data_IF_797763187018
#
_entry.id   IF_797763187018
#
_cell.length_a   1.000
_cell.length_b   1.000
_cell.length_c   1.000
_cell.angle_alpha   90.00
_cell.angle_beta   90.00
_cell.angle_gamma   90.00
#
_symmetry.space_group_name_H-M   'P 1'
#
loop_
_entity.id
_entity.type
_entity.pdbx_description
1 polymer ?
#
# COMPACT_ATOMS: atom_id res chain seq x y z
N UNK A 1 12.03 -12.15 4.48
CA UNK A 1 10.93 -11.49 6.05
C UNK A 1 10.64 -12.66 6.72
N UNK A 2 10.87 -13.18 8.03
CA UNK A 2 10.88 -13.72 9.09
C UNK A 2 9.49 -13.34 9.13
N UNK A 3 8.69 -14.75 10.11
CA UNK A 3 7.20 -14.27 10.73
C UNK A 3 7.83 -13.66 11.94
N UNK A 4 6.65 -13.12 12.46
CA UNK A 4 6.65 -12.54 13.92
C UNK A 4 5.00 -13.02 14.34
N UNK A 5 5.29 -14.09 14.53
CA UNK A 5 4.16 -14.92 14.82
C UNK A 5 3.66 -15.03 16.29
N UNK A 6 5.08 -14.86 17.34
CA UNK A 6 5.09 -14.38 18.90
C UNK A 6 5.67 -13.56 19.23
N UNK A 7 5.91 -13.10 19.92
CA UNK A 7 6.58 -11.88 21.00
C UNK A 7 7.82 -12.14 21.01
N UNK A 8 8.17 -13.62 21.18
CA UNK A 8 9.58 -14.50 21.39
C UNK A 8 10.08 -14.71 19.71
N UNK A 9 9.58 -14.44 18.74
CA UNK A 9 10.37 -14.09 17.85
C UNK A 9 10.82 -12.72 17.26
N UNK A 10 10.94 -12.01 18.52
CA UNK A 10 11.38 -10.86 18.54
C UNK A 10 12.76 -11.00 19.30
N UNK A 11 13.72 -9.79 19.23
CA UNK A 11 15.10 -10.49 19.95
C UNK A 11 14.62 -9.87 21.74
N UNK A 12 15.55 -10.60 22.72
CA UNK A 12 15.27 -10.33 24.01
C UNK A 12 15.12 -9.20 24.51
N UNK A 13 15.36 -8.17 24.32
CA UNK A 13 15.18 -6.32 24.67
C UNK A 13 13.91 -6.17 24.29
N UNK A 14 13.01 -7.09 23.29
CA UNK A 14 11.79 -7.21 23.06
C UNK A 14 10.65 -7.79 22.88
N UNK A 15 11.65 -8.74 23.72
CA UNK A 15 10.04 -10.38 23.69
C UNK A 15 9.36 -10.09 24.43
N UNK A 16 8.90 -9.46 25.31
CA UNK A 16 7.91 -9.40 25.82
C UNK A 16 7.03 -7.59 26.09
N UNK A 17 5.60 -7.59 25.90
CA UNK A 17 4.98 -7.15 26.40
C UNK A 17 5.30 -5.30 26.80
N UNK A 18 5.70 -5.98 28.29
CA UNK A 18 6.43 -4.77 29.18
C UNK A 18 8.04 -4.46 28.69
N UNK A 19 8.17 -4.93 27.82
CA UNK A 19 9.94 -4.35 27.38
C UNK A 19 9.35 -3.74 25.95
N UNK A 20 8.81 -3.99 24.93
CA UNK A 20 8.02 -3.31 24.33
C UNK A 20 7.25 -2.11 24.32
N UNK A 21 6.78 -1.92 25.26
CA UNK A 21 6.11 -0.58 26.34
C UNK A 21 7.13 0.29 26.53
N UNK A 22 7.82 -0.16 27.38
CA UNK A 22 9.81 0.61 27.96
C UNK A 22 10.46 1.03 27.12
N UNK A 23 10.67 0.55 25.91
CA UNK A 23 11.23 0.54 24.76
C UNK A 23 10.32 1.93 23.53
N UNK A 24 9.25 1.68 23.69
CA UNK A 24 8.14 2.55 22.81
C UNK A 24 8.32 4.11 23.67
N UNK A 25 8.43 4.10 25.24
CA UNK A 25 8.26 5.45 25.81
C UNK A 25 10.20 6.13 25.52
N UNK A 26 10.90 5.08 25.17
CA UNK A 26 12.36 5.57 25.33
C UNK A 26 12.65 6.76 23.73
N UNK A 27 11.84 5.78 22.65
CA UNK A 27 12.41 6.18 21.37
C UNK A 27 11.43 7.48 20.77
N UNK A 28 9.94 7.13 21.73
CA UNK A 28 9.15 8.64 21.41
C UNK A 28 9.95 9.36 22.22
N UNK A 29 10.04 9.71 22.98
CA UNK A 29 10.55 10.84 23.80
C UNK A 29 11.61 11.26 23.02
N UNK A 30 12.85 10.43 22.58
CA UNK A 30 13.68 11.02 21.81
C UNK A 30 13.70 11.31 20.60
N UNK A 31 13.09 10.60 19.80
CA UNK A 31 13.18 10.93 18.60
C UNK A 31 11.43 11.76 18.37
N UNK A 32 10.54 11.52 18.74
CA UNK A 32 9.65 12.58 18.49
C UNK A 32 9.62 13.79 19.84
N UNK A 33 10.68 13.90 20.52
CA UNK A 33 9.88 15.06 21.44
C UNK A 33 9.04 15.26 22.16
N UNK A 34 8.48 13.92 22.00
CA UNK A 34 7.05 14.13 23.60
C UNK A 34 6.67 12.80 24.18
N UNK A 35 7.04 12.42 25.39
CA UNK A 35 6.54 11.41 26.25
C UNK A 35 5.15 11.00 25.52
N UNK A 36 5.05 9.33 26.08
CA UNK A 36 3.77 8.77 25.26
C UNK A 36 2.90 8.88 26.55
N UNK A 37 1.55 9.31 26.47
CA UNK A 37 0.48 9.23 27.37
C UNK A 37 -0.17 7.91 27.17
N UNK A 38 -0.30 7.09 25.99
CA UNK A 38 -1.33 6.09 26.36
C UNK A 38 -0.13 4.98 25.07
N UNK A 39 -0.32 3.92 25.01
CA UNK A 39 -0.22 2.66 24.51
C UNK A 39 -1.14 1.48 24.21
N UNK A 40 -1.42 1.57 23.38
CA UNK A 40 -2.15 0.54 22.77
C UNK A 40 -1.79 -0.52 21.58
N UNK A 41 -2.53 -1.69 21.81
CA UNK A 41 -2.31 -2.81 20.56
C UNK A 41 -3.33 -2.77 19.61
N UNK A 42 -3.40 -2.59 18.34
CA UNK A 42 -4.47 -2.86 17.30
C UNK A 42 -4.86 -4.41 17.63
N UNK A 43 -6.10 -4.22 17.45
CA UNK A 43 -7.10 -5.38 17.78
C UNK A 43 -6.50 -6.89 16.67
N UNK A 44 -5.54 -6.39 15.62
CA UNK A 44 -5.06 -7.23 15.11
C UNK A 44 -3.61 -7.01 14.72
N UNK A 45 -2.53 -8.38 14.74
CA UNK A 45 -1.07 -7.32 14.80
C UNK A 45 -0.62 -8.42 13.15
N UNK A 46 0.17 -7.55 12.45
CA UNK A 46 0.47 -8.44 11.41
C UNK A 46 2.05 -9.46 11.58
N UNK A 47 1.87 -10.15 10.34
CA UNK A 47 2.78 -10.98 10.06
C UNK A 47 4.67 -10.55 10.39
N UNK A 48 4.41 -9.20 9.84
CA UNK A 48 5.78 -8.85 10.00
C UNK A 48 6.56 -7.73 11.47
N UNK A 49 5.54 -7.54 12.11
CA UNK A 49 5.88 -6.89 13.38
C UNK A 49 5.26 -6.65 14.47
N UNK A 50 5.72 -6.20 14.83
CA UNK A 50 4.55 -5.91 16.73
C UNK A 50 4.14 -4.11 16.81
N UNK A 51 2.79 -4.14 16.56
CA UNK A 51 2.42 -2.73 16.18
C UNK A 51 1.49 -2.40 17.18
N UNK A 52 1.67 -0.98 17.56
CA UNK A 52 1.30 0.16 18.84
C UNK A 52 0.96 1.23 17.93
N UNK A 53 -0.62 1.67 18.73
CA UNK A 53 -0.95 2.89 18.75
C UNK A 53 -0.11 3.55 20.10
N UNK A 54 0.21 4.95 19.35
CA UNK A 54 0.57 5.54 21.08
C UNK A 54 0.07 7.03 20.83
N UNK A 55 -0.41 7.05 21.93
CA UNK A 55 -0.92 8.72 22.00
C UNK A 55 0.07 9.38 22.74
N UNK A 56 0.65 10.53 22.13
CA UNK A 56 1.98 11.39 22.74
C UNK A 56 1.11 12.23 23.10
N UNK A 57 1.72 12.97 24.87
CA UNK A 57 1.32 13.97 25.60
C UNK A 57 1.27 15.39 24.50
N UNK A 58 1.63 15.74 23.67
CA UNK A 58 1.46 16.94 22.80
C UNK A 58 0.19 16.37 22.29
N UNK A 59 -0.67 15.55 22.33
CA UNK A 59 -2.23 15.46 21.15
C UNK A 59 -1.70 14.95 19.99
N UNK A 60 -0.67 14.14 19.40
CA UNK A 60 -0.22 13.34 18.16
C UNK A 60 -0.54 11.96 18.49
N UNK A 61 -1.05 11.10 17.92
CA UNK A 61 -1.61 9.89 17.63
C UNK A 61 -0.30 9.28 16.41
N UNK A 62 0.41 8.27 17.27
CA UNK A 62 1.06 7.78 16.05
C UNK A 62 1.49 5.86 16.32
N UNK A 63 1.69 5.91 14.98
CA UNK A 63 1.83 4.06 14.98
C UNK A 63 3.23 3.59 15.07
N UNK A 64 3.56 3.16 16.28
CA UNK A 64 5.40 2.26 16.40
C UNK A 64 5.17 0.71 15.97
N UNK A 65 5.87 0.60 15.17
CA UNK A 65 6.09 -0.70 14.91
C UNK A 65 7.41 -1.30 15.06
N UNK A 66 7.80 -2.24 15.61
CA UNK A 66 9.15 -2.84 15.88
C UNK A 66 8.88 -4.24 14.78
N UNK A 67 10.38 -4.24 14.36
CA UNK A 67 10.41 -5.16 13.02
C UNK A 67 12.34 -5.72 13.36
N UNK A 68 11.80 -7.16 12.35
CA UNK A 68 13.40 -7.82 12.04
C UNK A 68 13.80 -7.89 11.02
N UNK A 69 13.30 -6.60 10.05
CA UNK A 69 13.99 -6.38 9.00
C UNK A 69 13.67 -4.98 8.44
N UNK A 70 14.70 -4.37 8.18
CA UNK A 70 14.83 -2.63 7.52
C UNK A 70 13.28 -2.37 6.78
N UNK A 71 12.82 -1.35 6.99
CA UNK A 71 11.77 -0.92 5.90
C UNK A 71 12.54 -0.11 4.95
N UNK A 72 12.27 -0.09 3.62
CA UNK A 72 12.24 0.87 2.66
C UNK A 72 11.64 1.98 2.64
N UNK A 73 11.93 3.30 3.53
CA UNK A 73 11.49 4.39 3.91
C UNK A 73 11.68 5.11 2.56
N UNK A 74 12.04 4.76 1.70
CA UNK A 74 11.98 5.72 0.63
C UNK A 74 11.03 5.54 -0.59
N UNK A 75 10.36 3.86 -0.27
CA UNK A 75 8.90 3.57 -0.66
C UNK A 75 8.06 4.22 -0.16
N UNK A 76 7.63 4.78 1.21
CA UNK A 76 7.02 5.17 1.76
C UNK A 76 6.80 7.20 1.22
N UNK A 77 7.94 7.30 0.80
CA UNK A 77 7.98 8.65 0.81
C UNK A 77 7.85 8.77 -0.72
N UNK A 78 7.97 7.70 -1.86
CA UNK A 78 7.59 8.01 -2.88
C UNK A 78 6.34 8.10 -2.89
N UNK A 79 5.69 7.04 -2.35
CA UNK A 79 4.10 6.71 -2.14
C UNK A 79 3.53 8.01 -2.09
N UNK A 80 4.17 8.82 -0.72
CA UNK A 80 3.23 10.18 -0.29
C UNK A 80 3.77 11.04 -1.04
N UNK A 81 4.21 11.31 -1.69
CA UNK A 81 5.05 12.48 -2.77
C UNK A 81 4.19 12.49 -3.97
N UNK A 82 3.45 11.05 -4.21
CA UNK A 82 2.54 11.26 -5.38
C UNK A 82 1.26 11.35 -4.83
N UNK A 83 0.73 10.62 -3.63
CA UNK A 83 -0.73 10.64 -3.00
C UNK A 83 -1.00 11.25 -2.45
N UNK A 84 0.13 12.04 -1.49
CA UNK A 84 -0.77 12.88 -0.40
C UNK A 84 -0.74 12.31 1.03
N UNK A 85 -2.21 12.80 1.45
CA UNK A 85 -2.00 12.34 2.80
C UNK A 85 -2.83 11.16 2.90
N UNK A 86 -2.87 10.41 1.78
CA UNK A 86 -3.57 9.17 2.38
C UNK A 86 -2.31 8.18 3.03
N UNK A 87 -1.16 8.28 2.31
CA UNK A 87 -0.27 7.69 2.64
C UNK A 87 0.48 8.20 4.18
N UNK A 88 0.92 7.08 5.36
CA UNK A 88 1.44 7.55 6.40
C UNK A 88 2.92 8.22 6.15
N UNK A 89 3.11 8.98 6.89
CA UNK A 89 4.71 9.74 6.85
C UNK A 89 5.69 8.67 7.49
N UNK A 90 6.43 8.08 7.49
CA UNK A 90 7.58 6.83 7.95
C UNK A 90 8.42 7.45 8.49
N UNK A 91 8.74 7.65 9.69
CA UNK A 91 10.09 7.79 10.36
C UNK A 91 10.71 6.45 10.75
N UNK A 92 12.31 6.65 11.22
CA UNK A 92 12.93 5.59 11.68
C UNK A 92 12.82 6.40 13.16
N UNK A 93 13.44 5.29 14.08
CA UNK A 93 13.61 5.27 15.33
C UNK A 93 14.53 4.58 15.90
N UNK A 94 15.85 5.35 15.38
CA UNK A 94 17.11 4.62 15.72
C UNK A 94 17.41 3.56 17.15
N UNK A 95 18.03 3.01 17.26
CA UNK A 95 18.27 2.62 18.43
C UNK A 95 19.66 1.51 18.22
N UNK A 96 20.62 1.94 18.50
CA UNK A 96 21.75 1.14 18.74
C UNK A 96 21.62 -0.62 19.12
N UNK A 97 21.59 -0.55 19.75
CA UNK A 97 21.18 -1.47 21.14
C UNK A 97 19.90 -2.68 20.20
N UNK A 98 19.08 -1.95 19.82
CA UNK A 98 18.19 -2.68 19.19
C UNK A 98 18.43 -3.31 17.78
N UNK A 99 19.59 -2.48 16.88
CA UNK A 99 20.05 -2.42 15.50
C UNK A 99 21.15 -3.71 15.93
N UNK A 100 22.06 -4.11 17.33
CA UNK A 100 23.07 -4.87 17.19
C UNK A 100 22.21 -6.17 17.97
N UNK A 101 20.72 -6.04 18.42
CA UNK A 101 20.34 -7.26 18.40
C UNK A 101 19.45 -7.89 17.32
N UNK A 102 19.51 -7.13 16.17
CA UNK A 102 18.97 -7.42 14.46
C UNK A 102 17.69 -6.44 14.10
N UNK A 103 16.79 -5.90 15.11
CA UNK A 103 15.78 -5.20 15.29
C UNK A 103 15.54 -4.09 15.20
N UNK A 104 14.65 -3.30 14.39
CA UNK A 104 14.40 -1.91 13.93
C UNK A 104 13.32 -1.26 14.56
N UNK A 105 13.25 -0.19 14.83
CA UNK A 105 11.91 0.65 15.17
C UNK A 105 11.81 1.94 14.33
N UNK A 106 10.32 2.15 13.61
CA UNK A 106 9.65 3.29 12.96
C UNK A 106 8.53 3.50 13.38
N UNK A 107 7.78 5.05 13.42
CA UNK A 107 7.17 5.83 13.60
C UNK A 107 6.35 6.22 12.29
N UNK A 108 5.16 5.84 12.44
CA UNK A 108 4.06 6.58 11.49
C UNK A 108 2.71 7.40 11.73
N UNK A 109 2.92 8.69 10.93
CA UNK A 109 1.72 9.46 11.48
C UNK A 109 0.47 8.30 11.57
N UNK A 110 -0.32 8.52 12.46
CA UNK A 110 -2.03 7.38 12.35
C UNK A 110 -3.08 8.18 12.01
N UNK A 111 -3.27 7.25 10.21
CA UNK A 111 -4.62 7.65 9.65
C UNK A 111 -5.79 8.11 9.90
N UNK A 112 -6.86 8.74 10.08
CA UNK A 112 -7.62 8.58 10.28
C UNK A 112 -8.47 7.17 9.48
N UNK A 113 -9.73 6.62 10.01
CA UNK A 113 -10.93 5.40 9.21
C UNK A 113 -10.59 4.64 10.03
N UNK A 114 -10.92 3.59 9.40
CA UNK A 114 -11.43 2.33 9.69
C UNK A 114 -10.85 1.35 8.68
N UNK A 115 -10.26 0.32 9.00
CA UNK A 115 -10.08 -0.83 7.88
C UNK A 115 -11.00 -1.49 7.11
N UNK A 116 -11.26 -1.06 6.00
CA UNK A 116 -12.34 -1.76 5.14
C UNK A 116 -13.01 -3.13 5.57
N UNK A 117 -12.02 -3.95 5.56
CA UNK A 117 -12.35 -5.16 6.54
C UNK A 117 -13.55 -4.86 7.63
N UNK A 118 -13.49 -3.88 8.75
CA UNK A 118 -14.59 -3.74 9.65
C UNK A 118 -15.34 -3.04 9.00
N UNK A 119 -15.11 -1.56 8.40
CA UNK A 119 -15.78 -0.24 7.84
C UNK A 119 -16.89 -0.65 6.90
N UNK A 120 -16.70 -2.01 6.00
CA UNK A 120 -17.95 -2.03 5.13
C UNK A 120 -18.78 -2.85 5.43
N UNK A 121 -18.47 -3.98 6.69
CA UNK A 121 -19.33 -4.57 7.26
C UNK A 121 -20.57 -4.03 7.56
N UNK A 122 -21.94 -4.69 6.87
CA UNK A 122 -23.09 -4.26 6.65
C UNK A 122 -23.49 -3.54 6.22
N UNK A 123 -22.83 -2.75 4.98
CA UNK A 123 -23.09 -1.72 3.86
C UNK A 123 -22.90 -2.56 2.55
N UNK A 124 -22.47 -3.98 2.34
CA UNK A 124 -23.05 -4.50 0.95
C UNK A 124 -21.82 -4.34 -0.22
N UNK A 125 -22.84 -4.78 -1.39
CA UNK A 125 -22.53 -3.96 -2.42
C UNK A 125 -22.06 -2.66 -2.95
N UNK A 126 -23.24 -1.58 -2.42
CA UNK A 126 -22.99 -0.20 -3.03
C UNK A 126 -21.48 0.45 -1.44
N UNK A 127 -21.61 0.13 -0.78
CA UNK A 127 -20.26 -0.18 -0.07
C UNK A 127 -18.75 -0.27 -0.72
N UNK A 128 -18.73 -1.43 -1.65
CA UNK A 128 -17.61 -1.92 -1.97
C UNK A 128 -17.63 -1.26 -3.48
N UNK A 129 -18.57 -1.07 -3.94
CA UNK A 129 -18.57 0.13 -5.06
C UNK A 129 -17.64 1.66 -4.42
N UNK A 130 -18.55 1.97 -3.52
CA UNK A 130 -18.13 3.58 -3.16
C UNK A 130 -16.61 3.11 -2.67
N UNK A 131 -15.88 2.50 -2.27
CA UNK A 131 -14.32 2.07 -1.83
C UNK A 131 -13.63 2.29 -3.09
N UNK A 132 -13.70 1.22 -3.92
CA UNK A 132 -13.38 0.98 -5.14
C UNK A 132 -13.41 2.47 -6.18
N UNK A 133 -14.51 2.94 -5.96
CA UNK A 133 -14.72 4.34 -6.79
C UNK A 133 -13.17 5.29 -6.09
N UNK A 134 -13.70 5.09 -4.94
CA UNK A 134 -13.11 6.51 -3.50
C UNK A 134 -11.53 5.65 -4.16
N UNK A 135 -10.75 4.45 -4.34
CA UNK A 135 -9.65 4.10 -4.43
C UNK A 135 -9.08 4.39 -6.22
N UNK A 136 -9.97 4.00 -7.03
CA UNK A 136 -9.84 5.11 -8.11
C UNK A 136 -8.93 6.25 -8.52
N UNK A 137 -10.29 7.65 -7.84
CA UNK A 137 -9.88 8.45 -7.45
C UNK A 137 -8.28 8.82 -6.61
N UNK A 138 -8.08 8.22 -5.52
CA UNK A 138 -6.61 8.15 -5.20
C UNK A 138 -5.57 7.63 -6.04
N UNK A 139 -5.61 6.84 -6.01
CA UNK A 139 -4.86 5.84 -7.66
C UNK A 139 -4.57 7.29 -8.87
N UNK A 140 -5.79 7.63 -9.11
CA UNK A 140 -5.25 8.59 -10.45
C UNK A 140 -4.73 9.64 -10.07
N UNK A 141 -4.15 9.83 -9.08
CA UNK A 141 -2.62 10.77 -8.71
C UNK A 141 -1.34 10.17 -8.06
N UNK A 142 -1.07 8.60 -8.56
CA UNK A 142 -0.17 7.86 -8.11
C UNK A 142 1.18 8.24 -9.70
N UNK A 143 0.99 9.13 -10.36
CA UNK A 143 1.97 8.57 -11.43
C UNK A 143 3.40 9.54 -11.53
N UNK A 144 4.27 8.83 -11.60
CA UNK A 144 5.78 9.14 -12.38
C UNK A 144 6.56 9.05 -12.72
N UNK A 145 7.84 10.09 -13.04
CA UNK A 145 8.79 9.19 -14.27
C UNK A 145 9.47 8.66 -14.36
N UNK A 146 9.95 7.67 -15.58
CA UNK A 146 10.67 6.26 -15.85
C UNK A 146 11.97 6.07 -15.73
N UNK A 147 12.35 4.74 -14.57
CA UNK A 147 13.61 4.44 -15.32
C UNK A 147 13.36 2.80 -16.20
N UNK A 148 13.57 2.67 -17.38
CA UNK A 148 13.98 1.36 -18.32
C UNK A 148 14.18 0.42 -17.72
N UNK A 149 14.75 0.58 -16.50
CA UNK A 149 15.52 -1.21 -15.78
C UNK A 149 14.65 -2.17 -15.43
N UNK A 150 13.40 -1.89 -14.91
CA UNK A 150 12.74 -3.12 -14.33
C UNK A 150 12.23 -4.15 -14.78
N UNK A 151 11.37 -3.55 -15.93
CA UNK A 151 11.29 -5.11 -17.16
C UNK A 151 12.14 -6.15 -17.82
N UNK A 152 13.58 -5.27 -18.32
CA UNK A 152 14.64 -6.15 -18.91
C UNK A 152 14.96 -6.94 -17.12
N UNK A 153 14.92 -6.81 -16.25
CA UNK A 153 15.03 -8.19 -14.73
C UNK A 153 14.42 -9.09 -14.54
N UNK A 154 13.03 -9.12 -15.07
CA UNK A 154 12.06 -9.78 -15.22
C UNK A 154 12.11 -10.65 -16.43
N UNK A 155 12.43 -10.30 -17.61
CA UNK A 155 12.55 -11.19 -18.45
C UNK A 155 13.70 -12.11 -18.57
N UNK A 156 14.80 -11.85 -17.84
CA UNK A 156 16.14 -12.19 -17.32
C UNK A 156 15.75 -13.26 -16.16
N UNK A 157 14.66 -13.40 -15.46
CA UNK A 157 14.12 -14.47 -14.55
C UNK A 157 14.56 -15.97 -15.10
N UNK A 158 14.47 -16.72 -14.57
CA UNK A 158 14.62 -18.51 -14.79
C UNK A 158 13.62 -18.93 -14.17
N UNK A 159 12.65 -18.14 -13.52
CA UNK A 159 11.93 -19.17 -12.54
C UNK A 159 10.65 -19.68 -13.42
N UNK A 160 10.10 -21.25 -12.78
CA UNK A 160 9.10 -22.08 -13.38
C UNK A 160 7.72 -21.12 -13.91
N UNK A 161 7.32 -20.40 -12.59
CA UNK A 161 5.99 -19.94 -12.58
C UNK A 161 6.10 -18.65 -13.71
N UNK A 162 7.45 -17.82 -14.46
CA UNK A 162 7.30 -17.17 -15.58
C UNK A 162 7.27 -17.94 -16.86
N UNK A 163 7.95 -19.17 -16.85
CA UNK A 163 7.53 -19.52 -18.25
C UNK A 163 6.28 -19.82 -18.85
N UNK A 164 5.11 -20.06 -17.92
CA UNK A 164 4.08 -20.48 -18.88
C UNK A 164 3.72 -19.18 -19.32
N UNK A 165 4.08 -17.97 -18.92
CA UNK A 165 3.70 -16.63 -19.35
C UNK A 165 4.83 -15.86 -20.56
N UNK A 166 5.87 -16.63 -20.54
CA UNK A 166 6.71 -16.22 -21.70
C UNK A 166 6.60 -15.89 -22.96
N UNK A 167 5.69 -16.42 -23.68
CA UNK A 167 4.83 -15.27 -24.47
C UNK A 167 4.05 -14.58 -24.78
N UNK A 168 3.75 -14.26 -23.40
CA UNK A 168 2.76 -12.93 -23.28
C UNK A 168 3.94 -12.16 -22.83
N UNK A 169 4.89 -12.07 -22.12
CA UNK A 169 6.19 -11.67 -21.34
C UNK A 169 7.12 -10.93 -22.64
N UNK A 170 7.12 -11.79 -23.67
CA UNK A 170 7.64 -11.62 -25.22
C UNK A 170 6.96 -10.45 -25.69
N UNK A 171 5.60 -10.63 -25.52
CA UNK A 171 4.49 -9.63 -26.70
C UNK A 171 4.56 -8.52 -25.97
N UNK A 172 4.67 -8.10 -24.24
CA UNK A 172 4.73 -7.56 -23.93
C UNK A 172 6.78 -6.66 -24.09
N UNK A 173 7.54 -7.39 -24.26
CA UNK A 173 8.98 -7.19 -25.09
C UNK A 173 8.76 -5.90 -25.83
N UNK A 174 8.32 -6.59 -26.85
CA UNK A 174 8.01 -6.20 -28.10
C UNK A 174 7.61 -5.24 -28.38
N UNK A 175 6.50 -4.80 -27.34
CA UNK A 175 6.33 -3.03 -26.75
C UNK A 175 7.01 -2.48 -26.17
N UNK A 176 8.23 -2.73 -25.40
CA UNK A 176 8.75 -2.22 -24.50
C UNK A 176 9.27 -0.84 -24.77
N UNK A 177 8.95 -0.49 -26.03
CA UNK A 177 9.59 1.23 -26.02
C UNK A 177 7.64 2.06 -26.37
N UNK A 178 7.04 1.06 -26.09
CA UNK A 178 5.39 1.74 -26.15
C UNK A 178 5.26 1.65 -24.55
N UNK A 179 5.73 0.60 -23.85
CA UNK A 179 5.13 0.16 -22.44
C UNK A 179 6.18 1.14 -21.82
N UNK A 180 7.18 1.74 -22.01
CA UNK A 180 8.28 2.47 -21.46
C UNK A 180 7.84 3.98 -21.77
N UNK A 181 7.03 3.84 -22.65
CA UNK A 181 6.11 5.44 -22.65
C UNK A 181 4.96 5.34 -21.82
N UNK A 182 5.19 4.27 -21.01
CA UNK A 182 3.89 4.49 -19.92
C UNK A 182 4.23 5.63 -18.83
N UNK A 183 3.41 6.08 -18.26
CA UNK A 183 4.00 6.70 -16.72
C UNK A 183 4.49 5.44 -15.89
N UNK A 184 5.44 5.83 -15.24
CA UNK A 184 5.53 5.25 -13.50
C UNK A 184 4.30 5.40 -13.10
N UNK A 185 4.29 4.11 -11.84
CA UNK A 185 2.68 4.39 -10.98
C UNK A 185 3.51 3.71 -9.56
N UNK A 186 2.95 4.92 -8.79
CA UNK A 186 3.28 3.81 -6.94
C UNK A 186 2.23 2.90 -7.13
N UNK A 187 2.74 1.66 -7.28
CA UNK A 187 1.83 0.46 -7.10
C UNK A 187 2.11 0.03 -5.48
N UNK A 188 0.96 -0.45 -5.24
CA UNK A 188 1.00 -1.31 -3.60
C UNK A 188 0.95 -2.55 -4.09
N UNK A 189 2.06 -3.45 -3.84
CA UNK A 189 1.99 -5.07 -3.63
C UNK A 189 0.80 -5.64 -2.88
N UNK A 190 0.84 -5.17 -1.87
CA UNK A 190 0.04 -5.80 -0.60
C UNK A 190 -1.20 -5.06 -0.48
N UNK A 191 -1.89 -4.22 -1.84
CA UNK A 191 -3.15 -4.03 -1.30
C UNK A 191 -4.60 -4.82 -1.59
N UNK A 192 -5.04 -4.72 -0.04
CA UNK A 192 -6.04 -5.86 0.05
C UNK A 192 -7.12 -4.76 1.09
N UNK A 193 -7.92 -5.51 1.71
CA UNK A 193 -9.08 -4.48 2.79
C UNK A 193 -8.75 -4.41 4.01
N UNK A 194 -7.64 -5.01 4.45
CA UNK A 194 -7.38 -4.94 5.47
C UNK A 194 -6.04 -3.64 5.60
N UNK A 195 -5.55 -3.06 4.49
CA UNK A 195 -4.72 -2.48 4.05
C UNK A 195 -5.03 -0.76 3.60
N UNK A 196 -6.42 -0.82 3.41
CA UNK A 196 -7.24 0.25 2.78
C UNK A 196 -8.16 1.14 4.23
N UNK A 197 -8.20 2.11 4.91
CA UNK A 197 -8.57 2.97 5.67
C UNK A 197 -9.57 3.59 5.04
N UNK A 198 -11.12 3.47 5.39
CA UNK A 198 -12.34 4.43 5.16
C UNK A 198 -12.99 4.96 6.13
N UNK A 199 -13.84 6.08 5.83
CA UNK A 199 -14.98 6.63 6.60
C UNK A 199 -15.90 6.12 6.57
N UNK A 200 -17.06 6.60 7.04
CA UNK A 200 -18.18 6.49 7.10
C UNK A 200 -19.02 6.30 5.71
N UNK A 201 -19.01 7.39 4.95
CA UNK A 201 -19.20 7.63 3.60
C UNK A 201 -18.57 6.66 2.79
N UNK A 202 -17.62 5.61 2.94
CA UNK A 202 -16.76 4.56 2.16
C UNK A 202 -15.48 5.31 1.35
N UNK A 203 -15.38 6.56 2.00
CA UNK A 203 -14.07 7.04 1.24
C UNK A 203 -12.82 6.79 1.81
N UNK A 204 -11.65 6.82 1.12
CA UNK A 204 -10.55 5.93 1.40
C UNK A 204 -9.33 7.42 2.21
N UNK A 205 -9.55 6.79 2.96
CA UNK A 205 -8.76 8.52 4.26
C UNK A 205 -7.33 7.90 4.36
N UNK A 206 -7.43 6.21 3.99
CA UNK A 206 -5.32 5.96 4.33
C UNK A 206 -5.53 4.79 3.01
N UNK A 207 -3.84 4.39 3.25
CA UNK A 207 -3.23 3.25 2.50
C UNK A 207 -2.20 2.76 3.32
N UNK A 208 -2.08 1.65 3.66
CA UNK A 208 -0.70 1.25 4.92
C UNK A 208 -0.15 0.12 4.67
N UNK A 209 1.22 0.14 4.55
CA UNK A 209 1.71 -1.02 4.17
C UNK A 209 2.65 -1.16 3.05
N UNK A 210 2.87 0.12 2.67
CA UNK A 210 3.75 0.03 1.43
C UNK A 210 5.02 -0.09 1.13
N UNK A 211 5.71 -1.19 2.20
CA UNK A 211 6.41 -1.69 2.35
C UNK A 211 6.96 -2.32 1.12
N UNK A 212 6.33 -2.87 0.47
CA UNK A 212 6.38 -3.56 -0.71
C UNK A 212 6.29 -3.10 -2.10
N UNK A 213 6.22 -1.40 -1.70
CA UNK A 213 5.93 -0.88 -2.60
C UNK A 213 7.10 -0.41 -3.69
N UNK A 214 6.66 -0.14 -4.88
CA UNK A 214 8.11 0.14 -6.08
C UNK A 214 7.48 1.29 -6.71
N UNK A 215 8.10 2.13 -7.32
CA UNK A 215 7.34 2.50 -9.04
C UNK A 215 7.86 1.10 -9.95
N UNK A 216 6.80 1.55 -10.57
CA UNK A 216 6.32 -0.03 -11.65
C UNK A 216 5.77 0.79 -12.49
N UNK A 217 5.63 -0.10 -14.28
CA UNK A 217 4.86 0.53 -15.26
C UNK A 217 3.64 0.49 -14.95
N UNK A 218 2.82 1.64 -15.13
CA UNK A 218 1.22 1.48 -14.97
C UNK A 218 0.83 -0.07 -15.37
N UNK A 219 -0.82 -0.18 -14.64
CA UNK A 219 -1.45 -1.55 -14.57
C UNK A 219 -0.86 -2.55 -13.82
N UNK A 220 0.46 -2.43 -13.41
CA UNK A 220 1.44 -3.58 -12.32
C UNK A 220 0.75 -3.70 -11.21
N UNK A 221 0.23 -4.55 -10.26
CA UNK A 221 -0.48 -4.19 -8.57
C UNK A 221 -1.78 -4.07 -8.94
N UNK A 222 -2.38 -3.63 -10.28
CA UNK A 222 -3.85 -3.84 -10.37
C UNK A 222 -4.95 -4.95 -10.29
N UNK A 223 -3.78 -6.25 -10.76
CA UNK A 223 -4.74 -6.93 -10.23
C UNK A 223 -5.41 -7.39 -9.03
N UNK A 224 -4.59 -7.15 -7.66
CA UNK A 224 -5.53 -6.54 -6.06
C UNK A 224 -7.02 -6.03 -7.03
N UNK A 225 -7.20 -4.88 -7.73
CA UNK A 225 -8.64 -4.50 -7.50
C UNK A 225 -9.20 -5.35 -8.02
N UNK A 226 -9.60 -6.71 -8.19
CA UNK A 226 -10.00 -7.86 -9.29
C UNK A 226 -10.44 -8.33 -7.70
N UNK A 227 -9.31 -8.80 -6.79
CA UNK A 227 -9.72 -9.11 -5.67
C UNK A 227 -10.13 -7.92 -4.86
N UNK A 228 -10.44 -6.64 -4.62
CA UNK A 228 -11.18 -5.91 -4.11
C UNK A 228 -12.55 -5.77 -4.52
N UNK A 229 -12.79 -5.74 -5.83
CA UNK A 229 -14.30 -5.76 -6.28
C UNK A 229 -15.17 -7.41 -6.30
N UNK A 230 -14.63 -8.55 -5.93
CA UNK A 230 -14.89 -9.80 -5.37
C UNK A 230 -15.25 -9.73 -3.53
N UNK A 231 -15.54 -10.96 -3.30
CA UNK A 231 -15.27 -11.47 -2.03
C UNK A 231 -14.58 -12.50 -1.87
N UNK A 232 -14.16 -12.25 -0.83
CA UNK A 232 -13.19 -13.84 -0.27
C UNK A 232 -13.83 -14.53 1.09
N UNK A 233 -15.02 -15.56 0.89
CA UNK A 233 -15.67 -16.38 2.00
C UNK A 233 -15.13 -17.68 1.78
N UNK A 234 -14.63 -18.51 3.19
CA UNK A 234 -14.53 -19.53 2.90
C UNK A 234 -12.95 -19.90 2.44
N UNK A 235 -12.41 -19.00 2.24
CA UNK A 235 -11.27 -19.46 1.60
C UNK A 235 -11.16 -19.42 -0.10
N UNK A 236 -12.35 -19.41 -0.31
CA UNK A 236 -12.76 -19.42 -2.03
C UNK A 236 -12.81 -17.93 -2.39
N UNK A 237 -12.37 -17.14 -3.61
CA UNK A 237 -12.62 -16.37 -3.99
C UNK A 237 -14.10 -15.98 -5.07
N UNK A 238 -14.87 -15.17 -4.48
CA UNK A 238 -16.80 -15.23 -5.56
C UNK A 238 -16.34 -13.66 -6.16
N UNK A 239 -16.81 -13.65 -7.53
CA UNK A 239 -17.60 -12.58 -8.04
C UNK A 239 -18.92 -12.39 -7.37
N UNK A 240 -19.77 -11.36 -6.61
CA UNK A 240 -21.21 -11.16 -6.92
C UNK A 240 -21.69 -10.31 -7.70
N UNK A 241 -23.05 -10.17 -7.61
CA UNK A 241 -23.49 -9.79 -8.74
C UNK A 241 -23.00 -8.35 -9.26
N UNK A 242 -22.58 -7.48 -8.15
CA UNK A 242 -22.20 -6.09 -8.59
C UNK A 242 -20.32 -6.43 -9.02
N UNK A 243 -19.85 -7.41 -8.97
CA UNK A 243 -18.68 -6.98 -9.03
C UNK A 243 -18.14 -6.64 -10.46
N UNK A 244 -18.65 -6.07 -11.66
CA UNK A 244 -17.83 -5.74 -12.66
C UNK A 244 -18.62 -4.40 -12.56
N UNK A 245 -19.49 -3.79 -11.38
CA UNK A 245 -19.92 -2.01 -10.79
C UNK A 245 -18.69 -1.63 -10.32
N UNK A 246 -18.41 -2.85 -9.68
CA UNK A 246 -17.84 -2.18 -8.46
C UNK A 246 -15.52 -1.43 -8.86
N UNK A 247 -15.22 -2.94 -9.94
CA UNK A 247 -14.37 -2.73 -10.79
C UNK A 247 -14.58 -1.73 -11.63
N UNK A 248 -15.88 -1.19 -12.64
CA UNK A 248 -15.71 -0.22 -13.60
C UNK A 248 -15.33 0.56 -12.52
N UNK A 249 -16.13 0.99 -11.57
CA UNK A 249 -16.42 2.59 -10.87
C UNK A 249 -14.92 2.71 -10.34
N UNK A 250 -14.20 1.78 -10.03
CA UNK A 250 -12.31 2.13 -9.87
C UNK A 250 -11.66 2.71 -11.36
N UNK A 251 -12.01 1.55 -11.99
CA UNK A 251 -11.57 1.85 -13.60
C UNK A 251 -11.97 3.59 -14.28
N UNK A 252 -13.14 3.51 -13.96
CA UNK A 252 -13.62 4.98 -14.59
C UNK A 252 -13.09 6.22 -13.49
N UNK A 253 -12.66 6.31 -12.44
CA UNK A 253 -11.88 6.86 -11.49
C UNK A 253 -10.60 7.48 -11.60
N UNK A 254 -10.00 6.19 -11.96
CA UNK A 254 -8.59 6.10 -12.04
C UNK A 254 -7.87 6.47 -13.64
N UNK A 255 -9.42 6.66 -14.84
CA UNK A 255 -8.93 7.36 -16.22
C UNK A 255 -9.74 8.57 -16.09
N UNK A 256 -10.47 8.59 -15.34
CA UNK A 256 -11.28 10.08 -15.28
C UNK A 256 -10.39 11.10 -15.27
N UNK A 257 -8.87 11.34 -15.72
CA UNK A 257 -7.97 12.06 -15.45
C UNK A 257 -8.53 13.08 -16.40
N UNK A 258 -7.92 14.46 -16.97
CA UNK A 258 -8.17 15.10 -17.62
C UNK A 258 -8.07 15.15 -19.45
N UNK A 259 -9.08 15.22 -20.31
CA UNK A 259 -8.71 14.45 -21.51
C UNK A 259 -7.16 14.62 -22.42
N UNK A 260 -6.53 15.46 -21.98
CA UNK A 260 -5.33 15.65 -22.63
C UNK A 260 -4.53 13.96 -22.73
N UNK A 261 -4.31 13.04 -21.77
CA UNK A 261 -3.92 11.61 -21.98
C UNK A 261 -5.03 10.91 -22.29
N UNK A 262 -6.02 10.78 -22.71
CA UNK A 262 -6.75 9.87 -23.27
C UNK A 262 -6.12 10.02 -25.52
N UNK A 263 -6.13 11.59 -25.37
CA UNK A 263 -5.18 11.83 -26.82
C UNK A 263 -3.93 11.88 -26.95
N UNK A 264 -3.34 11.22 -26.27
CA UNK A 264 -2.01 10.80 -25.95
C UNK A 264 -1.09 9.27 -26.35
N UNK A 265 -2.28 8.61 -25.58
CA UNK A 265 -2.35 7.04 -25.82
C UNK A 265 -3.25 6.52 -27.03
N UNK A 266 -2.79 5.86 -28.34
CA UNK A 266 -3.77 6.03 -29.14
C UNK A 266 -4.35 4.79 -28.86
N UNK A 267 -4.50 4.01 -28.02
CA UNK A 267 -4.85 2.61 -27.78
C UNK A 267 -6.28 3.13 -26.70
N UNK A 268 -6.08 4.15 -26.41
CA UNK A 268 -6.97 4.88 -25.45
C UNK A 268 -8.06 5.61 -25.91
N UNK A 269 -8.01 6.32 -27.06
CA UNK A 269 -8.50 7.23 -28.03
C UNK A 269 -9.64 7.19 -28.63
N UNK A 270 -9.70 5.37 -28.93
CA UNK A 270 -10.73 5.05 -30.43
C UNK A 270 -10.38 5.96 -31.53
N UNK A 271 -11.99 6.27 -31.97
CA UNK A 271 -12.12 6.87 -33.30
C UNK A 271 -12.03 8.24 -33.33
N UNK A 272 -11.71 8.43 -32.33
CA UNK A 272 -11.71 10.41 -31.98
C UNK A 272 -10.33 10.98 -32.35
N UNK A 273 -10.66 12.08 -33.57
CA UNK A 273 -9.70 12.91 -33.59
C UNK A 273 -8.36 13.48 -32.74
N UNK A 274 -7.50 13.83 -32.85
CA UNK A 274 -6.07 14.65 -32.43
C UNK A 274 -6.94 16.18 -31.73
N UNK A 275 -6.90 16.73 -31.11
CA UNK A 275 -6.75 17.66 -31.06
C UNK A 275 -5.81 18.94 -31.70
N UNK A 276 -6.36 19.70 -32.66
CA UNK A 276 -6.42 20.91 -33.18
C UNK A 276 -5.79 22.09 -32.22
N UNK A 277 -4.41 22.72 -32.15
CA UNK A 277 -3.86 23.88 -31.52
C UNK A 277 -4.95 25.01 -32.07
#
# INVERSE_FOLDING_TARGET
MPLITSDNDLPRSLNTPTKQVRRIKKLVLEHLGSASKQIDRPPVQGMYSRTFFVKLADGREVVVQFRTEQLDLDAFRVAKGALGDVVPEATALPDQELAEEGAWAYSFNRLPGKMWVHGVAGKGADGRVAVNKSLGRVFSRARLCVPRSALMAILASQLDEVAAYRSLLEGLLNKLDELGSLPLWVTDYDLNDVNVLIDEACDVTGVIDWELSAPKPFGVGFGRIHTLAGEFTGGEFWMPDEFEVAERAFWSELFALPKFITYRIPALRGDEPPYKE
#
